data_IF_956163914831
#
_entry.id   IF_956163914831
#
_cell.length_a   1.000
_cell.length_b   1.000
_cell.length_c   1.000
_cell.angle_alpha   90.00
_cell.angle_beta   90.00
_cell.angle_gamma   90.00
#
_symmetry.space_group_name_H-M   'P 1'
#
loop_
_entity.id
_entity.type
_entity.pdbx_description
1 polymer ?
#
# COMPACT_ATOMS: atom_id res chain seq x y z
N UNK A 1 15.92 -26.33 3.57
CA UNK A 1 17.17 -25.69 3.63
C UNK A 1 17.91 -26.01 2.82
N UNK A 2 17.65 -25.08 1.38
CA UNK A 2 18.71 -25.37 0.09
C UNK A 2 19.37 -26.90 -0.51
N UNK A 3 18.57 -27.74 -0.96
CA UNK A 3 19.41 -28.14 -1.74
C UNK A 3 19.94 -28.16 -2.64
N UNK A 4 19.97 -26.92 -3.32
CA UNK A 4 20.22 -26.27 -4.63
C UNK A 4 21.33 -25.59 -4.76
N UNK A 5 22.27 -25.24 -3.48
CA UNK A 5 23.19 -24.57 -3.71
C UNK A 5 24.24 -25.00 -3.84
N UNK A 6 24.13 -26.60 -3.73
CA UNK A 6 25.61 -27.35 -3.82
C UNK A 6 25.35 -28.16 -5.49
N UNK A 7 24.53 -27.80 -6.73
CA UNK A 7 24.22 -28.35 -7.86
C UNK A 7 25.29 -27.83 -8.61
N UNK A 8 26.29 -28.48 -9.61
CA UNK A 8 27.16 -28.46 -10.53
C UNK A 8 26.47 -28.29 -11.80
N UNK A 9 26.68 -26.97 -12.71
CA UNK A 9 26.10 -27.14 -13.63
C UNK A 9 26.78 -27.87 -15.11
N UNK A 10 26.22 -27.81 -16.35
CA UNK A 10 26.79 -28.40 -17.14
C UNK A 10 26.65 -30.20 -17.30
N UNK A 11 27.12 -31.07 -18.15
CA UNK A 11 27.31 -32.45 -17.90
C UNK A 11 27.65 -33.38 -17.15
N UNK A 12 26.69 -33.90 -16.70
CA UNK A 12 27.22 -34.89 -15.81
C UNK A 12 26.72 -36.39 -15.62
N UNK A 13 27.62 -37.57 -14.73
CA UNK A 13 26.92 -39.04 -14.21
C UNK A 13 26.75 -38.89 -13.40
N UNK A 14 25.46 -39.48 -12.71
CA UNK A 14 24.38 -39.66 -11.81
C UNK A 14 24.20 -41.00 -11.41
N UNK A 15 24.80 -41.58 -10.62
CA UNK A 15 25.08 -42.96 -9.59
C UNK A 15 22.97 -43.08 -9.40
N UNK A 16 22.30 -43.75 -9.90
CA UNK A 16 20.99 -43.64 -9.12
C UNK A 16 20.99 -44.93 -7.82
N UNK A 17 20.40 -44.28 -6.74
CA UNK A 17 20.53 -44.99 -5.57
C UNK A 17 19.49 -45.78 -5.55
N UNK A 18 19.24 -46.83 -4.53
CA UNK A 18 17.86 -47.75 -4.33
C UNK A 18 17.30 -47.07 -3.15
N UNK A 19 16.10 -47.58 -2.87
CA UNK A 19 15.22 -47.25 -1.99
C UNK A 19 16.29 -46.88 -0.24
N UNK A 20 16.83 -47.78 -0.49
CA UNK A 20 17.73 -47.73 1.02
C UNK A 20 18.92 -46.26 0.94
N UNK A 21 18.80 -45.93 -0.19
CA UNK A 21 19.97 -44.68 -0.43
C UNK A 21 21.14 -45.26 -0.89
N UNK A 22 21.54 -46.39 -1.53
CA UNK A 22 22.75 -47.47 -1.59
C UNK A 22 23.27 -47.45 -3.31
N UNK A 23 24.12 -46.98 -3.96
CA UNK A 23 24.29 -47.19 -4.93
C UNK A 23 24.40 -48.26 -5.98
N UNK A 24 23.02 -47.98 -7.19
CA UNK A 24 22.77 -49.14 -8.00
C UNK A 24 23.98 -49.33 -8.77
N UNK A 25 24.58 -50.66 -8.83
CA UNK A 25 25.42 -51.28 -9.88
C UNK A 25 25.14 -51.40 -11.12
N UNK A 26 26.14 -50.47 -12.35
CA UNK A 26 25.80 -49.91 -13.58
C UNK A 26 24.62 -49.09 -14.29
N UNK A 27 24.22 -48.51 -13.05
CA UNK A 27 22.79 -47.26 -13.29
C UNK A 27 23.14 -46.30 -13.00
N UNK A 28 23.71 -45.11 -14.24
CA UNK A 28 24.52 -44.27 -14.24
C UNK A 28 23.29 -43.42 -15.27
N UNK A 29 22.79 -41.99 -15.15
CA UNK A 29 21.86 -41.48 -15.65
C UNK A 29 23.24 -40.14 -15.87
N UNK A 30 23.16 -39.93 -17.84
CA UNK A 30 23.76 -38.83 -18.04
C UNK A 30 23.08 -37.58 -18.24
N UNK A 31 22.96 -36.07 -17.52
CA UNK A 31 21.99 -34.91 -17.83
C UNK A 31 23.07 -33.88 -18.19
N UNK A 32 22.39 -33.19 -18.79
CA UNK A 32 22.82 -31.95 -18.32
C UNK A 32 22.05 -30.98 -17.53
N UNK A 33 22.42 -30.11 -16.56
CA UNK A 33 22.17 -29.64 -15.68
C UNK A 33 22.44 -28.01 -15.66
N UNK A 34 21.24 -27.19 -15.77
CA UNK A 34 21.39 -25.65 -16.38
C UNK A 34 20.97 -24.98 -14.93
N UNK A 35 21.45 -24.41 -14.44
CA UNK A 35 21.46 -23.69 -13.59
C UNK A 35 21.06 -21.87 -13.48
N UNK A 36 19.46 -21.44 -13.87
CA UNK A 36 19.68 -20.13 -14.19
C UNK A 36 18.53 -19.35 -13.20
N UNK A 37 18.34 -18.22 -13.00
CA UNK A 37 17.63 -16.80 -12.61
C UNK A 37 16.29 -17.04 -13.17
N UNK A 38 15.07 -16.57 -12.58
CA UNK A 38 13.62 -16.47 -13.37
C UNK A 38 13.48 -16.14 -14.43
N UNK A 39 14.77 -15.31 -14.91
CA UNK A 39 14.48 -14.53 -16.29
C UNK A 39 15.52 -15.40 -17.09
N UNK A 40 16.37 -16.74 -17.22
CA UNK A 40 16.78 -18.25 -18.15
C UNK A 40 17.99 -17.50 -19.02
N UNK A 41 19.21 -17.99 -18.32
CA UNK A 41 20.51 -17.75 -18.58
C UNK A 41 20.90 -18.13 -20.33
N UNK A 42 19.95 -17.45 -21.24
CA UNK A 42 20.34 -17.05 -22.45
C UNK A 42 21.06 -15.45 -23.20
N UNK A 43 21.91 -16.55 -23.60
CA UNK A 43 22.84 -15.16 -24.60
C UNK A 43 21.68 -14.34 -25.55
N UNK A 44 21.51 -13.19 -25.28
CA UNK A 44 20.29 -12.36 -26.05
C UNK A 44 20.42 -12.17 -28.01
N UNK A 45 20.16 -13.00 -28.24
CA UNK A 45 20.06 -13.13 -30.08
C UNK A 45 20.47 -11.96 -30.24
N UNK A 46 21.30 -11.33 -30.97
CA UNK A 46 21.13 -9.58 -31.76
C UNK A 46 20.25 -10.09 -32.86
N UNK A 47 18.88 -9.92 -32.77
CA UNK A 47 18.55 -9.24 -33.90
C UNK A 47 18.30 -8.10 -34.27
N UNK A 48 18.34 -7.50 -35.57
CA UNK A 48 18.91 -6.21 -35.73
C UNK A 48 18.10 -5.52 -35.37
N UNK A 49 19.08 -4.27 -35.17
CA UNK A 49 18.48 -2.56 -34.70
C UNK A 49 17.81 -2.02 -35.53
N UNK A 50 16.49 -2.29 -36.26
CA UNK A 50 15.73 -1.50 -37.33
C UNK A 50 14.51 -1.77 -36.24
N UNK A 51 14.02 -2.83 -35.59
CA UNK A 51 12.90 -2.52 -34.83
C UNK A 51 12.83 -2.11 -33.06
N UNK A 52 13.69 -1.43 -32.46
CA UNK A 52 14.05 -1.22 -31.52
C UNK A 52 12.76 0.36 -31.58
N UNK A 53 11.64 0.08 -31.47
CA UNK A 53 10.90 0.77 -30.91
C UNK A 53 10.78 1.07 -29.67
N UNK A 54 11.95 1.55 -29.02
CA UNK A 54 11.88 1.66 -27.72
C UNK A 54 10.80 2.50 -27.49
N UNK A 55 9.44 1.46 -26.89
CA UNK A 55 8.60 2.12 -25.92
C UNK A 55 9.20 1.97 -24.60
N UNK A 56 10.11 3.47 -24.26
CA UNK A 56 11.07 3.94 -23.31
C UNK A 56 9.79 3.23 -22.43
N UNK A 57 10.46 2.86 -20.94
CA UNK A 57 9.61 2.34 -19.87
C UNK A 57 8.53 3.22 -19.96
N UNK A 58 7.74 3.08 -19.95
CA UNK A 58 6.63 3.92 -19.45
C UNK A 58 6.38 3.58 -18.19
N UNK A 59 6.90 4.70 -17.09
CA UNK A 59 6.96 4.80 -15.94
C UNK A 59 5.33 5.04 -14.99
N UNK A 60 4.47 5.13 -16.35
CA UNK A 60 3.46 5.82 -15.83
C UNK A 60 2.07 5.17 -16.44
N UNK A 61 2.28 3.85 -17.11
CA UNK A 61 1.17 2.99 -17.64
C UNK A 61 0.41 3.91 -18.98
N UNK A 62 0.75 5.28 -19.43
CA UNK A 62 0.16 5.85 -20.34
C UNK A 62 0.70 5.26 -21.63
N UNK A 63 -0.16 5.28 -22.57
CA UNK A 63 0.45 4.83 -24.53
C UNK A 63 0.41 6.36 -25.06
N UNK A 64 1.11 6.20 -25.74
CA UNK A 64 1.29 7.13 -27.08
C UNK A 64 0.01 7.14 -27.70
N UNK A 65 -0.47 8.03 -28.13
CA UNK A 65 -2.02 8.05 -29.32
C UNK A 65 -1.48 8.65 -30.11
N UNK A 66 -0.64 9.55 -30.66
CA UNK A 66 0.17 10.30 -31.49
C UNK A 66 -0.03 11.35 -32.36
N UNK A 67 -1.06 12.61 -31.37
CA UNK A 67 -1.35 13.40 -31.85
C UNK A 67 -0.78 14.08 -30.40
N UNK A 68 0.37 15.06 -30.86
CA UNK A 68 1.03 16.30 -30.04
C UNK A 68 0.62 16.79 -29.16
N UNK A 69 -0.83 17.41 -28.92
CA UNK A 69 -1.49 17.99 -28.50
C UNK A 69 -2.12 17.10 -27.34
N UNK A 70 -2.65 15.89 -27.67
CA UNK A 70 -2.95 15.11 -26.88
C UNK A 70 -1.88 14.45 -25.61
N UNK A 71 -1.00 14.06 -26.90
CA UNK A 71 0.25 13.39 -25.44
C UNK A 71 0.68 14.32 -24.81
N UNK A 72 0.76 15.20 -24.92
CA UNK A 72 1.23 16.48 -23.97
C UNK A 72 0.52 16.93 -22.82
N UNK A 73 -1.17 16.67 -23.26
CA UNK A 73 -2.19 16.81 -22.15
C UNK A 73 -2.04 15.83 -21.27
N UNK A 74 -1.97 14.47 -22.20
CA UNK A 74 -1.95 13.21 -20.57
C UNK A 74 -0.10 13.35 -19.87
N UNK A 75 0.86 14.07 -20.62
CA UNK A 75 1.98 14.33 -19.94
C UNK A 75 1.67 15.27 -18.42
N UNK A 76 1.30 16.26 -18.69
CA UNK A 76 1.01 17.43 -18.11
C UNK A 76 0.35 16.35 -16.40
N UNK A 77 1.57 16.79 -15.78
CA UNK A 77 1.14 16.00 -14.48
C UNK A 77 0.23 14.80 -14.28
N UNK A 78 1.08 13.81 -15.35
CA UNK A 78 0.78 12.26 -14.56
C UNK A 78 2.11 11.86 -13.81
N UNK A 79 2.00 12.59 -12.59
CA UNK A 79 2.75 12.16 -11.57
C UNK A 79 1.60 11.30 -10.55
N UNK A 80 1.46 10.12 -10.90
CA UNK A 80 1.01 9.12 -9.90
C UNK A 80 0.93 9.52 -8.68
N UNK A 81 0.12 9.84 -8.04
CA UNK A 81 0.68 10.86 -6.82
C UNK A 81 -0.77 9.76 -5.68
N UNK A 82 -1.71 8.87 -6.35
CA UNK A 82 -2.03 7.96 -5.68
C UNK A 82 -1.36 6.82 -5.32
N UNK A 83 -1.25 5.96 -6.30
CA UNK A 83 -0.60 5.02 -6.39
C UNK A 83 1.00 5.03 -5.42
N UNK A 84 1.54 6.33 -5.42
CA UNK A 84 2.65 6.91 -4.71
C UNK A 84 1.96 6.65 -3.38
N UNK A 85 1.39 7.46 -2.55
CA UNK A 85 0.53 7.63 -1.55
C UNK A 85 0.07 6.69 -1.23
N UNK A 86 -0.31 5.60 -1.82
CA UNK A 86 -0.92 4.55 -1.59
C UNK A 86 0.27 3.49 -0.83
N UNK A 87 1.42 3.52 -1.64
CA UNK A 87 2.42 2.91 -1.30
C UNK A 87 3.10 3.13 -0.19
N UNK A 88 3.04 4.27 0.01
CA UNK A 88 4.06 4.89 1.52
C UNK A 88 2.88 4.74 2.61
N UNK A 89 1.67 4.45 2.52
CA UNK A 89 0.60 4.67 3.32
C UNK A 89 0.68 3.01 3.50
N UNK A 90 0.52 2.26 2.79
CA UNK A 90 1.00 0.98 3.15
C UNK A 90 2.42 0.32 3.76
N UNK A 91 3.36 0.99 3.21
CA UNK A 91 4.67 1.10 3.87
C UNK A 91 4.32 1.20 5.37
N UNK A 92 4.43 2.86 5.77
CA UNK A 92 4.17 2.66 7.32
C UNK A 92 3.36 2.13 7.82
N UNK A 93 1.94 1.32 7.37
CA UNK A 93 1.50 0.36 8.10
C UNK A 93 1.99 -0.85 8.57
N UNK A 94 2.34 -1.66 7.48
CA UNK A 94 3.07 -2.61 7.83
C UNK A 94 4.11 -2.51 8.80
N UNK A 95 5.45 -0.92 8.58
CA UNK A 95 6.31 -0.60 9.48
C UNK A 95 5.92 -0.98 11.01
N UNK A 96 4.31 -0.40 11.35
CA UNK A 96 3.94 -0.14 12.54
C UNK A 96 3.55 -1.94 13.14
N UNK A 97 2.97 -2.62 12.07
CA UNK A 97 2.24 -4.02 12.36
C UNK A 97 3.52 -4.35 13.13
N UNK A 98 5.18 -4.52 12.11
CA UNK A 98 6.08 -4.96 12.48
C UNK A 98 6.71 -4.47 13.75
N UNK A 99 6.59 -3.26 13.76
CA UNK A 99 6.96 -2.78 15.41
C UNK A 99 6.18 -2.97 16.63
N UNK A 100 5.04 -3.94 16.40
CA UNK A 100 3.58 -4.27 17.39
C UNK A 100 4.23 -6.22 17.83
N UNK A 101 4.97 -6.58 16.52
CA UNK A 101 5.07 -7.98 16.52
C UNK A 101 3.65 -8.59 15.51
N UNK A 102 3.14 -8.25 15.11
CA UNK A 102 1.57 -8.39 14.54
C UNK A 102 2.54 -8.87 12.84
N UNK A 103 1.56 -9.53 12.70
CA UNK A 103 1.71 -10.18 10.98
C UNK A 103 0.69 -9.19 10.02
N UNK A 104 1.51 -9.14 8.73
CA UNK A 104 1.22 -7.49 8.10
C UNK A 104 -0.27 -8.09 7.51
N UNK A 105 -1.31 -8.83 7.91
CA UNK A 105 -3.03 -9.38 8.05
C UNK A 105 -3.82 -8.39 8.53
N UNK A 106 -2.56 -8.24 10.01
CA UNK A 106 -3.50 -7.19 11.58
C UNK A 106 -3.69 -5.78 11.39
N UNK A 107 -4.90 -6.13 11.70
CA UNK A 107 -6.15 -4.76 12.42
C UNK A 107 -5.69 -3.86 12.76
N UNK A 108 -5.84 -2.60 12.50
CA UNK A 108 -5.67 -1.22 13.66
C UNK A 108 -5.69 -1.23 15.21
N UNK A 109 -6.93 -2.10 14.75
CA UNK A 109 -7.53 -2.55 16.08
C UNK A 109 -7.14 -3.35 16.90
N UNK A 110 -6.16 -4.80 16.25
CA UNK A 110 -5.47 -5.34 16.74
C UNK A 110 -3.76 -4.88 17.79
N UNK A 111 -3.44 -4.32 16.92
CA UNK A 111 -2.05 -3.70 16.67
C UNK A 111 -2.33 -2.45 17.90
N UNK A 112 -3.85 -1.60 18.06
CA UNK A 112 -3.66 -1.08 19.64
C UNK A 112 -4.39 -1.21 21.01
N UNK A 113 -5.31 -2.62 20.63
CA UNK A 113 -5.33 -3.44 21.59
C UNK A 113 -3.77 -4.34 22.45
N UNK A 114 -2.81 -4.50 21.40
CA UNK A 114 -1.79 -5.38 21.80
C UNK A 114 -0.46 -3.78 22.55
N UNK A 115 -0.63 -3.12 21.75
CA UNK A 115 -0.12 -2.03 22.55
C UNK A 115 -0.48 -1.45 23.85
N UNK A 116 -2.02 -1.51 23.95
CA UNK A 116 -2.19 -1.32 25.25
C UNK A 116 -2.13 -1.95 26.53
N UNK A 117 -2.29 -3.23 26.26
CA UNK A 117 -1.93 -4.59 26.87
C UNK A 117 -0.57 -4.33 27.31
N UNK A 118 0.25 -4.38 26.28
CA UNK A 118 1.89 -4.82 26.56
C UNK A 118 2.25 -3.23 27.77
N UNK A 119 1.70 -2.16 27.35
CA UNK A 119 1.88 -0.96 28.22
C UNK A 119 1.26 -1.38 29.83
N UNK A 120 0.25 -1.65 29.99
CA UNK A 120 -0.45 -2.38 31.01
C UNK A 120 0.30 -3.31 31.53
N UNK A 121 1.01 -4.51 31.39
CA UNK A 121 2.12 -5.15 31.93
C UNK A 121 3.26 -4.67 32.06
N UNK A 122 3.49 -3.56 31.76
CA UNK A 122 4.88 -3.00 31.96
C UNK A 122 5.01 -1.97 32.97
N UNK A 123 3.39 -1.59 33.53
CA UNK A 123 3.26 -0.81 34.67
C UNK A 123 2.97 -1.36 35.78
N UNK A 124 2.87 -3.25 35.62
CA UNK A 124 2.37 -3.91 36.76
C UNK A 124 3.57 -4.86 37.41
N UNK A 125 5.18 -4.52 36.48
CA UNK A 125 6.14 -4.93 36.90
C UNK A 125 6.81 -4.46 38.26
N UNK A 126 6.54 -3.39 38.62
CA UNK A 126 7.25 -2.93 39.57
C UNK A 126 6.56 -3.07 40.53
N UNK A 127 7.18 -3.85 41.61
CA UNK A 127 6.75 -4.16 42.79
C UNK A 127 6.77 -3.26 44.56
N UNK A 128 6.84 -2.59 44.16
CA UNK A 128 7.27 -1.31 45.24
C UNK A 128 6.08 -0.36 45.38
N UNK A 129 5.64 -0.02 46.50
CA UNK A 129 4.54 0.60 46.84
C UNK A 129 4.75 2.66 46.39
N UNK A 130 6.05 2.52 46.50
CA UNK A 130 5.99 3.75 46.02
C UNK A 130 6.10 4.49 44.32
N UNK A 131 6.39 3.31 43.46
CA UNK A 131 5.90 3.54 42.01
C UNK A 131 5.08 3.26 41.35
N UNK A 132 3.84 3.26 42.22
CA UNK A 132 2.17 3.26 42.45
C UNK A 132 2.02 4.42 41.64
N UNK A 133 2.46 5.53 42.00
CA UNK A 133 2.52 7.02 41.66
C UNK A 133 3.41 7.08 39.99
N UNK A 134 4.33 6.38 39.47
CA UNK A 134 4.92 6.38 38.14
C UNK A 134 3.99 5.14 37.43
N UNK A 135 2.45 4.99 37.68
CA UNK A 135 1.80 3.57 36.69
C UNK A 135 1.89 4.17 34.90
N UNK A 136 2.40 3.51 34.38
CA UNK A 136 2.61 3.75 32.60
C UNK A 136 0.82 3.77 32.27
N UNK A 137 0.94 4.80 32.19
CA UNK A 137 -0.59 5.16 31.31
C UNK A 137 -1.04 5.28 29.82
N UNK A 138 -1.60 5.01 29.49
CA UNK A 138 -1.61 4.78 27.96
C UNK A 138 -3.32 5.67 27.55
N UNK A 139 -3.10 6.83 27.03
CA UNK A 139 -3.98 7.76 27.10
C UNK A 139 -4.34 7.83 25.18
N UNK A 140 -5.22 7.83 24.73
CA UNK A 140 -5.40 8.84 23.27
C UNK A 140 -6.05 10.00 23.06
N UNK A 141 -5.27 10.81 22.80
CA UNK A 141 -6.11 12.32 22.58
C UNK A 141 -6.75 12.27 21.37
N UNK A 142 -7.80 13.04 20.89
CA UNK A 142 -8.29 13.64 19.48
C UNK A 142 -8.09 15.11 19.52
N UNK A 143 -7.05 15.24 18.33
CA UNK A 143 -6.45 16.58 17.98
C UNK A 143 -6.93 16.39 16.58
N UNK A 144 -8.13 17.25 16.34
CA UNK A 144 -8.53 18.06 15.53
C UNK A 144 -9.07 16.36 14.13
N UNK A 145 -9.67 15.57 15.12
CA UNK A 145 -10.39 14.42 14.41
C UNK A 145 -9.32 13.49 14.28
N UNK A 146 -8.22 13.42 15.18
CA UNK A 146 -6.88 11.99 14.66
C UNK A 146 -6.61 12.19 15.98
N UNK A 147 -6.26 10.76 16.38
CA UNK A 147 -5.84 10.15 17.58
C UNK A 147 -4.29 9.85 17.55
N UNK A 148 -4.03 10.53 18.67
CA UNK A 148 -2.75 10.63 19.23
C UNK A 148 -2.41 10.12 20.47
N UNK A 149 -1.34 8.89 20.52
CA UNK A 149 -1.35 8.15 21.68
C UNK A 149 0.07 9.00 22.87
N UNK A 150 -0.81 9.06 23.93
CA UNK A 150 -0.35 9.36 25.18
C UNK A 150 0.21 8.94 25.95
N UNK A 151 1.65 8.40 26.30
CA UNK A 151 2.24 7.62 27.44
C UNK A 151 2.83 8.88 28.59
N UNK A 152 2.23 7.95 29.90
CA UNK A 152 2.99 8.74 30.82
C UNK A 152 3.42 7.35 31.42
N UNK A 153 4.50 8.14 32.12
CA UNK A 153 5.13 6.85 33.05
C UNK A 153 6.33 6.22 32.72
N UNK A 154 7.07 5.50 33.43
CA UNK A 154 8.46 4.82 32.66
C UNK A 154 7.82 3.73 31.48
N UNK A 155 7.50 3.64 30.77
CA UNK A 155 7.40 3.04 28.91
C UNK A 155 8.51 2.37 28.58
N UNK A 156 8.78 0.73 28.42
CA UNK A 156 10.04 0.34 27.49
C UNK A 156 10.57 1.01 26.49
N UNK A 157 11.63 1.84 25.47
CA UNK A 157 11.72 1.86 24.85
C UNK A 157 11.21 1.33 23.34
N UNK A 158 11.59 -0.08 23.83
CA UNK A 158 10.35 -0.82 22.39
C UNK A 158 9.17 -0.28 22.28
N UNK A 159 8.38 -0.28 23.04
CA UNK A 159 6.86 0.33 23.11
C UNK A 159 6.67 1.81 22.51
N UNK A 160 7.68 2.55 23.23
CA UNK A 160 7.75 3.83 22.28
C UNK A 160 7.97 4.27 21.00
N UNK A 161 8.48 3.25 20.96
CA UNK A 161 9.52 3.20 18.90
C UNK A 161 7.77 2.56 18.47
N UNK A 162 7.61 1.73 19.15
CA UNK A 162 5.89 1.48 18.08
C UNK A 162 4.41 2.25 18.41
N UNK A 163 4.76 3.46 19.25
CA UNK A 163 4.17 4.41 19.44
C UNK A 163 4.28 5.85 18.80
N UNK A 164 5.83 5.87 18.59
CA UNK A 164 6.18 6.51 17.49
C UNK A 164 6.04 6.26 15.92
N UNK A 165 6.15 4.84 15.65
CA UNK A 165 5.73 4.32 14.11
C UNK A 165 4.05 4.43 13.90
N UNK A 166 3.20 4.31 15.00
CA UNK A 166 1.67 4.82 15.15
C UNK A 166 1.55 5.79 14.95
N UNK A 167 1.74 7.27 15.16
CA UNK A 167 2.14 8.35 14.86
C UNK A 167 2.37 8.64 13.47
N UNK A 168 3.62 8.10 12.87
CA UNK A 168 3.52 7.99 11.54
C UNK A 168 2.59 7.93 10.58
N UNK A 169 2.29 6.55 10.88
CA UNK A 169 0.69 6.21 10.27
C UNK A 169 -0.45 7.26 10.19
N UNK A 170 -0.56 7.73 11.15
CA UNK A 170 -1.88 8.79 11.33
C UNK A 170 -1.30 10.22 10.90
N UNK A 171 -0.26 10.66 11.09
CA UNK A 171 0.20 11.69 10.00
C UNK A 171 0.29 11.50 8.83
N UNK A 172 0.35 10.64 8.10
CA UNK A 172 0.00 10.00 6.58
C UNK A 172 -1.48 9.91 6.44
N UNK A 173 -2.12 9.66 7.04
CA UNK A 173 -3.88 9.40 7.20
C UNK A 173 -4.39 10.82 7.45
N UNK A 174 -3.44 11.75 7.78
CA UNK A 174 -3.98 13.18 8.16
C UNK A 174 -3.46 13.83 6.85
N UNK A 175 -2.50 13.64 5.73
CA UNK A 175 -2.10 14.04 4.62
C UNK A 175 -3.22 13.38 3.15
N UNK A 176 -3.15 12.24 3.44
CA UNK A 176 -4.26 11.86 2.44
C UNK A 176 -5.57 12.44 2.71
N UNK A 177 -6.45 12.70 3.92
CA UNK A 177 -7.49 12.57 3.91
C UNK A 177 -7.57 14.38 3.62
N UNK A 178 -6.69 15.52 4.05
CA UNK A 178 -6.53 16.87 4.12
C UNK A 178 -6.51 16.94 2.22
N UNK A 179 -5.99 15.92 1.41
CA UNK A 179 -4.94 16.29 -0.33
C UNK A 179 -6.20 15.62 -0.90
N UNK A 180 -7.01 14.48 -0.32
CA UNK A 180 -7.18 13.85 -1.36
C UNK A 180 -8.49 14.88 -2.47
N UNK A 181 -9.45 15.25 -1.72
CA UNK A 181 -10.29 16.65 -2.28
C UNK A 181 -9.29 17.32 -3.37
N UNK A 182 -8.63 17.95 -3.22
CA UNK A 182 -7.96 18.88 -4.25
C UNK A 182 -7.35 17.94 -5.35
N UNK A 183 -6.58 16.66 -4.98
CA UNK A 183 -6.05 15.63 -5.86
C UNK A 183 -7.12 15.12 -7.18
N UNK A 184 -7.86 14.66 -6.77
CA UNK A 184 -9.42 13.88 -6.96
C UNK A 184 -9.92 15.09 -8.36
N UNK A 185 -10.50 16.70 -7.95
CA UNK A 185 -10.79 17.32 -8.65
C UNK A 185 -9.83 17.60 -9.50
N UNK A 186 -8.30 17.81 -9.57
CA UNK A 186 -7.07 17.92 -9.87
C UNK A 186 -7.23 16.85 -11.37
N UNK A 187 -7.32 15.69 -11.01
CA UNK A 187 -7.73 14.78 -12.24
C UNK A 187 -8.64 14.99 -12.36
N UNK A 188 -9.86 15.18 -12.04
CA UNK A 188 -10.98 15.29 -12.96
C UNK A 188 -11.25 16.41 -13.78
N UNK A 189 -10.41 17.35 -13.68
CA UNK A 189 -10.22 18.64 -14.05
C UNK A 189 -9.42 18.52 -15.80
N UNK A 190 -8.10 17.73 -15.25
CA UNK A 190 -7.32 16.86 -16.42
C UNK A 190 -8.10 16.05 -17.39
N UNK A 191 -8.95 15.24 -16.81
CA UNK A 191 -9.85 14.43 -17.76
C UNK A 191 -10.99 15.39 -18.60
N UNK A 192 -11.66 16.37 -18.02
CA UNK A 192 -12.46 17.31 -18.70
C UNK A 192 -11.57 17.65 -19.61
N UNK A 193 -10.70 18.34 -19.45
CA UNK A 193 -9.57 18.86 -20.33
C UNK A 193 -9.17 18.30 -21.59
N UNK A 194 -8.80 17.14 -21.42
CA UNK A 194 -8.42 15.96 -22.51
C UNK A 194 -9.46 15.57 -22.85
N UNK A 195 -10.62 15.05 -22.62
CA UNK A 195 -11.94 15.11 -23.23
C UNK A 195 -12.48 16.38 -24.12
N UNK A 196 -11.89 17.50 -23.94
CA UNK A 196 -12.55 18.99 -24.47
C UNK A 196 -11.48 18.93 -25.99
N UNK A 197 -10.31 18.18 -25.81
CA UNK A 197 -9.58 18.43 -26.55
C UNK A 197 -9.53 17.32 -27.44
N UNK A 198 -10.03 15.84 -27.00
CA UNK A 198 -9.92 15.23 -27.66
C UNK A 198 -11.24 15.68 -28.98
N UNK A 199 -12.37 16.20 -28.33
CA UNK A 199 -13.32 16.41 -29.29
C UNK A 199 -13.47 17.70 -30.08
N UNK A 200 -11.97 17.97 -29.95
CA UNK A 200 -11.51 19.27 -30.92
C UNK A 200 -10.68 18.74 -32.19
N UNK A 201 -10.15 17.79 -31.45
CA UNK A 201 -9.31 17.43 -32.40
C UNK A 201 -10.15 16.52 -33.44
N UNK A 202 -11.39 15.48 -32.69
CA UNK A 202 -12.66 14.64 -33.87
C UNK A 202 -13.27 15.92 -35.09
N UNK A 203 -13.10 17.19 -34.70
CA UNK A 203 -14.05 17.85 -35.42
C UNK A 203 -13.29 18.63 -36.20
N UNK A 204 -11.89 19.01 -36.10
CA UNK A 204 -11.01 19.87 -37.18
C UNK A 204 -11.23 18.51 -38.62
N UNK A 205 -11.19 19.41 -39.18
CA UNK A 205 -11.28 19.34 -40.88
C UNK A 205 -10.10 18.65 -41.56
N UNK A 206 -9.14 19.48 -40.93
CA UNK A 206 -8.07 19.83 -41.72
C UNK A 206 -7.32 18.07 -41.32
N UNK A 207 -6.39 17.64 -42.04
CA UNK A 207 -5.72 16.10 -42.17
C UNK A 207 -5.07 15.89 -41.17
N UNK A 208 -5.14 16.50 -39.97
CA UNK A 208 -4.25 16.04 -38.60
C UNK A 208 -4.91 14.46 -38.05
N UNK A 209 -5.83 14.46 -38.63
CA UNK A 209 -6.49 12.82 -38.13
C UNK A 209 -5.39 11.58 -38.61
N UNK A 210 -4.99 10.97 -37.65
CA UNK A 210 -4.49 9.72 -38.30
C UNK A 210 -5.74 8.85 -39.02
N UNK A 211 -5.51 7.75 -40.07
CA UNK A 211 -6.59 7.43 -41.14
C UNK A 211 -6.39 6.36 -41.00
N UNK A 212 -7.44 5.27 -41.39
CA UNK A 212 -7.25 4.07 -41.49
C UNK A 212 -6.92 3.26 -40.05
N UNK A 213 -6.17 1.92 -40.31
CA UNK A 213 -5.97 1.44 -38.57
C UNK A 213 -4.79 2.19 -37.94
N UNK A 214 -4.69 3.40 -38.31
CA UNK A 214 -4.01 4.35 -37.06
C UNK A 214 -4.84 5.27 -36.70
N UNK A 215 -5.87 5.24 -36.86
CA UNK A 215 -7.10 5.94 -36.22
C UNK A 215 -7.71 5.10 -35.03
N UNK A 216 -7.79 3.78 -35.49
CA UNK A 216 -8.49 2.79 -34.74
C UNK A 216 -7.33 2.26 -33.40
N UNK A 217 -5.94 2.68 -33.61
CA UNK A 217 -4.75 2.49 -32.62
C UNK A 217 -4.92 3.68 -31.81
N UNK A 218 -5.17 5.27 -32.36
CA UNK A 218 -4.89 6.41 -31.68
C UNK A 218 -6.03 5.98 -30.47
N UNK A 219 -7.28 5.76 -31.03
CA UNK A 219 -8.59 5.71 -30.41
C UNK A 219 -8.64 4.73 -29.31
N UNK A 220 -7.70 3.77 -29.57
CA UNK A 220 -7.72 2.69 -28.29
C UNK A 220 -6.66 3.18 -27.33
N UNK A 221 -5.88 3.76 -27.54
CA UNK A 221 -4.83 4.23 -27.22
C UNK A 221 -5.17 5.13 -25.78
N UNK A 222 -5.93 5.73 -26.75
CA UNK A 222 -7.09 7.16 -25.84
C UNK A 222 -7.71 6.65 -25.06
N UNK A 223 -8.41 5.44 -24.86
CA UNK A 223 -9.31 4.98 -24.15
C UNK A 223 -8.41 4.07 -23.12
N UNK A 224 -7.45 3.54 -23.73
CA UNK A 224 -6.75 2.88 -22.43
C UNK A 224 -6.02 4.32 -21.52
N UNK A 225 -5.74 5.74 -21.78
CA UNK A 225 -5.03 6.25 -21.14
C UNK A 225 -6.42 6.83 -20.39
N UNK A 226 -7.90 7.58 -20.58
CA UNK A 226 -8.90 7.80 -20.13
C UNK A 226 -9.17 6.57 -18.84
N UNK A 227 -8.93 5.15 -19.05
CA UNK A 227 -9.32 4.05 -18.22
C UNK A 227 -8.36 4.49 -17.04
N UNK A 228 -7.08 4.37 -18.16
CA UNK A 228 -6.28 4.81 -16.67
C UNK A 228 -6.24 5.82 -15.77
N UNK A 229 -6.19 7.00 -15.80
CA UNK A 229 -7.24 8.22 -15.38
C UNK A 229 -7.92 8.10 -14.16
N UNK A 230 -9.06 7.80 -14.96
CA UNK A 230 -10.54 7.07 -13.93
C UNK A 230 -9.78 5.92 -12.54
N UNK A 231 -9.02 4.57 -12.82
CA UNK A 231 -8.59 4.14 -12.05
C UNK A 231 -7.53 4.60 -10.61
N UNK A 232 -6.70 5.89 -11.32
CA UNK A 232 -6.31 6.88 -10.57
C UNK A 232 -7.08 7.59 -9.52
N UNK A 233 -8.50 7.82 -9.83
CA UNK A 233 -9.01 8.31 -9.03
C UNK A 233 -10.00 7.43 -8.21
N UNK A 234 -10.35 6.22 -8.59
CA UNK A 234 -10.49 5.28 -8.03
C UNK A 234 -10.05 4.89 -6.68
N UNK A 235 -8.50 4.68 -7.18
CA UNK A 235 -7.23 4.08 -6.30
C UNK A 235 -7.30 4.80 -5.08
N UNK A 236 -7.49 6.60 -5.90
CA UNK A 236 -7.69 7.71 -4.53
C UNK A 236 -8.42 7.43 -3.43
N UNK A 237 -9.97 7.15 -4.22
CA UNK A 237 -11.23 7.43 -3.05
C UNK A 237 -11.16 6.14 -2.51
N UNK A 238 -10.38 5.01 -2.72
CA UNK A 238 -9.88 3.70 -1.80
C UNK A 238 -9.16 4.14 -0.94
N UNK A 239 -8.27 4.56 -1.29
CA UNK A 239 -7.19 4.58 0.34
C UNK A 239 -7.54 5.58 0.80
N UNK A 240 -8.57 6.90 0.77
CA UNK A 240 -8.96 8.18 1.64
C UNK A 240 -10.50 6.65 2.63
N UNK A 241 -10.94 6.55 2.02
CA UNK A 241 -12.07 5.45 2.67
C UNK A 241 -11.45 4.12 3.63
N UNK A 242 -9.88 3.95 3.62
CA UNK A 242 -9.01 3.04 4.18
C UNK A 242 -8.71 3.66 4.96
N UNK A 243 -8.22 4.90 4.73
CA UNK A 243 -7.51 6.11 6.20
C UNK A 243 -8.74 6.48 7.37
N UNK A 244 -9.82 6.63 6.76
CA UNK A 244 -11.34 6.96 7.43
C UNK A 244 -11.58 5.65 8.49
N UNK A 245 -11.95 4.58 7.34
CA UNK A 245 -11.86 3.12 8.45
C UNK A 245 -10.57 3.06 9.61
N UNK A 246 -9.57 3.24 9.14
CA UNK A 246 -8.26 3.10 10.36
C UNK A 246 -8.66 4.11 11.46
N UNK A 247 -8.85 5.40 11.25
CA UNK A 247 -9.16 6.00 12.44
C UNK A 247 -10.22 5.90 13.39
N UNK A 248 -11.50 5.34 12.38
CA UNK A 248 -12.55 5.34 13.30
C UNK A 248 -12.27 3.82 14.00
N UNK A 249 -11.59 2.48 13.38
CA UNK A 249 -10.91 2.04 14.19
C UNK A 249 -10.40 1.90 15.50
N UNK A 250 -8.98 3.11 15.29
CA UNK A 250 -8.81 3.26 16.36
C UNK A 250 -9.69 3.71 17.52
N UNK A 251 -10.06 5.34 17.04
CA UNK A 251 -11.03 5.38 18.05
C UNK A 251 -12.07 4.97 18.79
N UNK A 252 -12.96 3.82 17.96
CA UNK A 252 -13.89 2.71 18.65
C UNK A 252 -13.03 1.60 19.59
N UNK A 253 -11.99 1.48 19.01
CA UNK A 253 -11.13 0.71 19.86
C UNK A 253 -10.70 1.40 21.30
N UNK A 254 -10.14 2.25 21.31
CA UNK A 254 -9.80 3.36 22.42
C UNK A 254 -10.83 3.98 23.40
N UNK A 255 -12.20 4.15 22.62
CA UNK A 255 -13.37 3.83 23.50
C UNK A 255 -13.65 3.20 24.48
N UNK A 256 -14.02 1.63 23.60
CA UNK A 256 -13.77 -0.07 23.96
C UNK A 256 -12.84 0.01 25.49
N UNK A 257 -11.60 0.48 25.15
CA UNK A 257 -10.03 -0.40 26.36
C UNK A 257 -10.46 1.21 27.28
N UNK A 258 -11.65 2.29 26.99
CA UNK A 258 -11.36 3.31 28.17
C UNK A 258 -10.49 3.94 28.18
N UNK A 259 -9.47 3.86 27.44
CA UNK A 259 -7.89 5.08 27.00
C UNK A 259 -8.28 6.24 26.62
N UNK A 260 -9.83 6.63 25.97
CA UNK A 260 -9.92 7.75 25.22
C UNK A 260 -9.65 9.43 26.99
N UNK A 261 -8.86 9.86 26.64
CA UNK A 261 -9.05 11.48 26.85
C UNK A 261 -10.24 12.08 26.70
N UNK A 262 -11.43 11.95 27.94
CA UNK A 262 -12.05 12.99 28.32
C UNK A 262 -12.42 14.54 27.46
N UNK A 263 -12.41 14.55 26.39
CA UNK A 263 -13.25 15.65 26.24
C UNK A 263 -14.70 15.57 26.14
N UNK A 264 -15.13 14.84 26.28
CA UNK A 264 -16.74 14.75 26.45
C UNK A 264 -17.17 16.31 26.79
N UNK A 265 -16.90 17.19 25.69
CA UNK A 265 -18.52 18.18 25.74
C UNK A 265 -19.59 17.09 25.50
N UNK A 266 -20.40 17.27 26.92
CA UNK A 266 -21.52 16.15 26.62
C UNK A 266 -21.76 14.95 26.61
N UNK A 267 -22.66 14.28 27.48
CA UNK A 267 -23.29 12.75 27.21
C UNK A 267 -24.50 13.17 26.64
N UNK A 268 -25.00 12.59 25.74
CA UNK A 268 -26.44 12.38 25.12
C UNK A 268 -27.43 11.85 26.39
N UNK A 269 -27.87 12.45 27.22
CA UNK A 269 -28.67 11.50 28.35
C UNK A 269 -30.24 11.16 27.66
N UNK A 270 -30.12 9.61 27.05
CA UNK A 270 -31.68 9.08 26.28
C UNK A 270 -31.63 7.78 28.06
N UNK A 271 -32.08 8.77 28.54
CA UNK A 271 -32.54 7.54 29.91
C UNK A 271 -34.04 6.75 30.07
N UNK A 272 -33.59 5.92 29.82
CA UNK A 272 -34.55 4.43 30.25
C UNK A 272 -35.86 5.31 31.60
N UNK A 273 -37.27 5.34 31.22
CA UNK A 273 -37.76 5.56 31.92
C UNK A 273 -38.69 4.45 31.62
N UNK A 274 -38.43 3.40 32.67
CA UNK A 274 -39.70 2.12 33.15
C UNK A 274 -40.48 2.94 33.44
N UNK A 275 -41.80 2.20 33.10
CA UNK A 275 -42.99 2.86 33.67
C UNK A 275 -43.66 1.81 34.33
N UNK A 276 -43.33 1.95 35.66
CA UNK A 276 -44.31 1.07 36.47
C UNK A 276 -45.39 1.88 36.75
N UNK A 277 -46.57 1.44 37.33
CA UNK A 277 -47.75 1.77 37.38
C UNK A 277 -48.05 1.73 36.53
N UNK A 278 -49.89 0.45 37.08
CA UNK A 278 -50.89 0.69 37.74
C UNK A 278 -50.96 -1.13 37.94
#
# INVERSE_FOLDING_TARGET
MYAVECVKVGYRHFTLLDINGEPMLNSTLFVHVAVTNKRGGGKPKKRGVSVRRKYSKIQTGIKQIGIKRLDDAFKAKFNCCSSSLHKIMQNELTQWQESCGLGPAATMRQGLRLLHSRVLAASNTSSNAADLAYQSQFLIDIDEGFPRIELEGNVPDILRKSCQSFEKVIAQCRRIIERSDALICKVEEQCKRINDCYQEVCNDENDVRPKGQQATRASENFAWNCRLLKSQTETMEKILEECREYIKQITNTACLLNVLKIQCQQPCQHRTQQTNNI
#
